data_IF_455066932828
#
_entry.id   IF_455066932828
#
_cell.length_a   1.000
_cell.length_b   1.000
_cell.length_c   1.000
_cell.angle_alpha   90.00
_cell.angle_beta   90.00
_cell.angle_gamma   90.00
#
_symmetry.space_group_name_H-M   'P 1'
#
loop_
_entity.id
_entity.type
_entity.pdbx_description
1 polymer ?
#
# COMPACT_ATOMS: atom_id res chain seq x y z
N UNK A 1 24.98 -17.85 -7.49
CA UNK A 1 25.12 -18.65 -6.23
C UNK A 1 23.88 -19.62 -6.22
N UNK A 2 23.54 -20.49 -7.16
CA UNK A 2 22.49 -21.35 -6.59
C UNK A 2 23.09 -22.57 -7.42
N UNK A 3 24.23 -22.82 -7.85
CA UNK A 3 24.29 -23.87 -8.49
C UNK A 3 25.14 -25.49 -7.83
N UNK A 4 25.88 -25.16 -6.50
CA UNK A 4 26.55 -25.82 -5.71
C UNK A 4 25.57 -25.85 -4.19
N UNK A 5 24.16 -26.72 -5.14
CA UNK A 5 23.38 -26.77 -3.01
C UNK A 5 23.15 -28.24 -3.04
N UNK A 6 24.48 -29.09 -2.20
CA UNK A 6 23.69 -30.68 -2.28
C UNK A 6 22.48 -30.75 -1.75
N UNK A 7 21.81 -31.82 -2.87
CA UNK A 7 20.31 -32.24 -2.78
C UNK A 7 19.54 -32.74 -1.06
N UNK A 8 20.51 -33.06 -0.01
CA UNK A 8 20.06 -32.77 1.26
C UNK A 8 20.44 -31.37 1.72
N UNK A 9 20.65 -30.57 1.66
CA UNK A 9 20.52 -29.01 1.96
C UNK A 9 19.13 -28.51 1.51
N UNK A 10 19.09 -28.93 0.03
CA UNK A 10 17.60 -28.51 -1.07
C UNK A 10 16.49 -29.33 -0.16
N UNK A 11 16.44 -30.79 0.14
CA UNK A 11 15.28 -30.93 1.08
C UNK A 11 15.17 -30.52 2.47
N UNK A 12 16.07 -30.44 3.50
CA UNK A 12 16.13 -29.85 4.37
C UNK A 12 15.55 -28.48 4.55
N UNK A 13 16.08 -27.38 3.81
CA UNK A 13 15.26 -26.37 3.03
C UNK A 13 13.52 -26.30 3.02
N UNK A 14 13.26 -27.19 2.12
CA UNK A 14 12.10 -27.52 1.62
C UNK A 14 10.98 -28.19 2.92
N UNK A 15 11.47 -28.96 3.72
CA UNK A 15 11.24 -29.56 5.38
C UNK A 15 11.03 -28.46 6.01
N UNK A 16 11.89 -27.57 6.49
CA UNK A 16 11.90 -25.96 7.34
C UNK A 16 11.22 -25.34 6.54
N UNK A 17 10.54 -25.13 5.25
CA UNK A 17 9.50 -24.30 4.92
C UNK A 17 8.47 -24.82 5.40
N UNK A 18 7.81 -26.03 4.67
CA UNK A 18 6.81 -26.50 4.70
C UNK A 18 6.31 -26.95 6.37
N UNK A 19 7.54 -26.91 7.43
CA UNK A 19 7.00 -26.83 8.91
C UNK A 19 6.81 -25.75 9.28
N UNK A 20 7.33 -24.44 8.59
CA UNK A 20 6.54 -22.85 8.98
C UNK A 20 5.46 -22.97 8.15
N UNK A 21 5.39 -23.20 6.80
CA UNK A 21 3.45 -23.35 6.55
C UNK A 21 2.82 -23.74 7.30
N UNK A 22 3.05 -25.22 7.52
CA UNK A 22 2.29 -26.16 8.74
C UNK A 22 1.77 -25.37 10.09
N UNK A 23 3.00 -24.79 10.84
CA UNK A 23 3.00 -24.22 12.04
C UNK A 23 2.00 -22.82 11.96
N UNK A 24 2.19 -21.94 10.67
CA UNK A 24 1.88 -20.71 10.39
C UNK A 24 -0.26 -21.20 10.64
N UNK A 25 -0.45 -21.82 10.18
CA UNK A 25 -1.95 -22.46 10.14
C UNK A 25 -2.14 -22.20 12.00
N UNK A 26 -1.70 -23.23 12.79
CA UNK A 26 -2.41 -23.19 14.06
C UNK A 26 -2.23 -21.21 14.55
N UNK A 27 -1.31 -20.84 14.31
CA UNK A 27 -0.63 -19.50 14.83
C UNK A 27 -1.80 -18.45 14.52
N UNK A 28 -2.12 -18.38 12.70
CA UNK A 28 -3.04 -17.58 12.69
C UNK A 28 -4.47 -17.68 13.02
N UNK A 29 -4.87 -18.98 13.55
CA UNK A 29 -5.69 -19.38 14.16
C UNK A 29 -6.03 -18.96 15.48
N UNK A 30 -4.93 -19.17 16.30
CA UNK A 30 -4.81 -18.50 18.07
C UNK A 30 -5.30 -17.22 17.58
N UNK A 31 -4.18 -16.19 16.53
CA UNK A 31 -4.20 -14.63 16.97
C UNK A 31 -5.72 -14.14 15.81
N UNK A 32 -6.17 -15.07 15.60
CA UNK A 32 -7.28 -14.84 15.17
C UNK A 32 -8.38 -15.00 16.26
N UNK A 33 -8.52 -15.61 17.03
CA UNK A 33 -9.31 -16.25 18.25
C UNK A 33 -9.10 -15.17 19.55
N UNK A 34 -7.46 -14.16 19.52
CA UNK A 34 -7.63 -13.17 20.53
C UNK A 34 -7.26 -11.81 19.38
N UNK A 35 -8.19 -11.56 18.94
CA UNK A 35 -8.04 -10.33 18.17
C UNK A 35 -7.49 -8.77 19.12
N UNK A 36 -7.71 -8.81 20.42
CA UNK A 36 -7.62 -7.65 21.07
C UNK A 36 -5.66 -8.05 21.10
N UNK A 37 -5.57 -8.80 21.58
CA UNK A 37 -4.01 -9.21 21.59
C UNK A 37 -2.81 -8.79 20.43
N UNK A 38 -3.31 -9.55 19.17
CA UNK A 38 -3.01 -9.36 17.68
C UNK A 38 -2.74 -8.04 17.39
N UNK A 39 -3.74 -7.22 17.40
CA UNK A 39 -3.52 -5.72 17.28
C UNK A 39 -2.80 -5.27 18.39
N UNK A 40 -2.37 -5.30 19.95
CA UNK A 40 -1.78 -4.62 20.30
C UNK A 40 -0.57 -5.43 20.15
N UNK A 41 -0.36 -6.71 19.61
CA UNK A 41 1.14 -6.96 19.34
C UNK A 41 1.46 -6.63 17.82
N UNK A 42 0.96 -6.29 16.88
CA UNK A 42 0.80 -5.49 15.32
C UNK A 42 1.77 -4.02 15.72
N UNK A 43 1.12 -3.32 16.43
CA UNK A 43 1.14 -1.88 17.39
C UNK A 43 2.38 -1.90 17.69
N UNK A 44 2.63 -2.71 18.76
CA UNK A 44 4.51 -3.09 19.67
C UNK A 44 5.42 -3.79 18.36
N UNK A 45 5.50 -4.56 17.16
CA UNK A 45 6.23 -4.75 16.66
C UNK A 45 6.45 -3.55 15.66
N UNK A 46 5.41 -3.01 15.09
CA UNK A 46 5.46 -1.78 14.19
C UNK A 46 6.29 -0.58 15.07
N UNK A 47 6.02 -0.02 15.89
CA UNK A 47 6.70 0.88 17.06
C UNK A 47 8.37 0.29 17.04
N UNK A 48 8.39 -1.48 17.77
CA UNK A 48 9.54 -1.45 17.40
C UNK A 48 10.17 -1.53 16.09
N UNK A 49 9.96 -1.60 15.19
CA UNK A 49 10.78 -1.18 13.81
C UNK A 49 11.02 -0.01 13.42
N UNK A 50 9.91 1.04 13.64
CA UNK A 50 10.35 2.26 13.74
C UNK A 50 10.89 2.99 14.68
N UNK A 51 11.44 2.33 15.63
CA UNK A 51 12.41 3.17 16.74
C UNK A 51 13.57 2.16 15.91
N UNK A 52 13.72 1.64 15.69
CA UNK A 52 14.72 0.79 15.09
C UNK A 52 15.19 1.45 13.73
N UNK A 53 14.29 2.00 13.24
CA UNK A 53 14.60 3.11 11.93
C UNK A 53 15.18 4.39 12.25
N UNK A 54 14.63 4.73 13.50
CA UNK A 54 14.89 6.07 14.31
C UNK A 54 16.31 5.81 14.55
N UNK A 55 16.43 4.92 15.58
CA UNK A 55 18.07 4.64 16.04
C UNK A 55 18.82 4.59 14.58
N UNK A 56 19.01 3.53 13.80
CA UNK A 56 19.38 3.59 12.38
C UNK A 56 20.09 5.02 11.81
N UNK A 57 18.94 5.76 11.94
CA UNK A 57 18.94 7.20 11.28
C UNK A 57 19.63 8.17 12.30
N UNK A 58 19.77 8.03 13.63
CA UNK A 58 20.11 8.86 14.40
C UNK A 58 22.28 8.32 14.79
N UNK A 59 22.08 7.32 14.36
CA UNK A 59 23.76 6.92 14.60
C UNK A 59 24.68 6.85 13.27
N UNK A 60 24.07 7.56 12.24
CA UNK A 60 25.09 7.34 11.31
C UNK A 60 25.80 9.01 10.91
N UNK A 61 27.27 9.15 10.65
CA UNK A 61 27.96 10.29 11.01
C UNK A 61 28.95 10.69 9.76
N UNK A 62 28.15 11.24 8.84
CA UNK A 62 28.45 12.23 7.75
C UNK A 62 27.70 13.32 7.55
N UNK A 63 27.35 14.61 7.50
CA UNK A 63 26.67 15.28 7.44
C UNK A 63 25.81 15.25 6.11
N UNK A 64 26.07 14.54 4.65
CA UNK A 64 25.57 14.21 3.55
C UNK A 64 24.64 13.62 3.72
N UNK A 65 25.18 11.89 4.12
CA UNK A 65 24.50 11.31 4.47
C UNK A 65 23.31 11.35 5.60
N UNK A 66 22.99 12.06 6.35
CA UNK A 66 22.42 11.91 7.22
C UNK A 66 21.59 13.38 6.18
N UNK A 67 21.78 14.17 5.41
CA UNK A 67 20.48 14.33 4.67
C UNK A 67 19.82 13.75 3.44
N UNK A 68 20.04 12.45 3.23
CA UNK A 68 19.74 11.66 2.43
C UNK A 68 18.61 10.63 3.18
N UNK A 69 18.96 10.08 4.50
CA UNK A 69 18.49 9.51 5.55
C UNK A 69 17.44 9.95 5.98
N UNK A 70 17.28 11.80 6.36
CA UNK A 70 16.37 12.20 6.66
C UNK A 70 15.22 12.54 5.28
N UNK A 71 15.59 12.71 4.10
CA UNK A 71 14.93 12.40 2.87
C UNK A 71 14.24 11.25 2.70
N UNK A 72 14.87 10.00 3.10
CA UNK A 72 14.36 8.85 3.12
C UNK A 72 13.35 8.55 4.59
N UNK A 73 13.78 9.03 5.71
CA UNK A 73 13.18 8.87 6.97
C UNK A 73 11.21 9.21 6.25
N UNK A 74 11.25 10.49 5.91
CA UNK A 74 10.41 11.27 5.24
C UNK A 74 9.51 10.82 4.14
N UNK A 75 9.89 9.70 3.32
CA UNK A 75 9.86 8.92 2.02
C UNK A 75 8.79 7.78 2.98
N UNK A 76 9.76 7.10 3.91
CA UNK A 76 9.15 5.89 4.39
C UNK A 76 7.84 6.33 5.43
N UNK A 77 8.15 7.03 6.56
CA UNK A 77 6.40 7.72 6.72
C UNK A 77 5.91 7.95 6.41
N UNK A 78 6.01 8.85 5.07
CA UNK A 78 4.89 8.92 4.21
C UNK A 78 4.08 7.69 3.52
N UNK A 79 4.67 6.86 3.34
CA UNK A 79 4.71 5.80 2.12
C UNK A 79 3.91 4.69 3.54
N UNK A 80 4.66 4.83 5.08
CA UNK A 80 3.45 4.24 5.90
C UNK A 80 2.01 4.59 6.03
N UNK A 81 1.77 5.93 5.95
CA UNK A 81 0.52 6.68 6.00
C UNK A 81 -0.31 6.09 5.15
N UNK A 82 0.40 6.13 3.31
CA UNK A 82 -0.07 5.96 2.05
C UNK A 82 -0.48 4.46 2.49
N UNK A 83 0.25 3.32 2.86
CA UNK A 83 -0.20 2.11 2.80
C UNK A 83 -1.40 1.71 3.70
N UNK A 84 -1.12 2.61 5.22
CA UNK A 84 -2.34 2.33 6.42
C UNK A 84 -3.77 2.94 5.73
N UNK A 85 -3.48 4.20 4.97
CA UNK A 85 -4.89 4.77 4.69
C UNK A 85 -5.58 3.87 2.98
N UNK A 86 -4.47 3.32 2.28
CA UNK A 86 -4.97 2.52 0.97
C UNK A 86 -5.62 1.19 1.75
N UNK A 87 -5.14 0.54 2.60
CA UNK A 87 -5.72 -0.81 3.84
C UNK A 87 -6.89 -0.38 4.00
N UNK A 88 -7.08 1.02 5.13
CA UNK A 88 -8.16 0.57 5.63
C UNK A 88 -9.47 1.50 5.27
N UNK A 89 -9.03 2.19 3.64
CA UNK A 89 -10.13 2.42 2.73
C UNK A 89 -10.89 1.79 2.20
N UNK A 90 -10.78 0.41 1.75
CA UNK A 90 -11.64 -0.76 0.89
C UNK A 90 -12.48 -0.88 2.22
N UNK A 91 -12.29 -1.34 3.43
CA UNK A 91 -13.17 -1.35 4.38
C UNK A 91 -14.19 -0.66 4.91
N UNK A 92 -13.65 0.99 5.24
CA UNK A 92 -14.44 2.13 5.19
C UNK A 92 -15.86 2.18 4.18
N UNK A 93 -15.24 2.18 2.85
CA UNK A 93 -16.29 2.45 1.72
C UNK A 93 -16.92 1.15 1.49
N UNK A 94 -16.50 0.47 1.75
CA UNK A 94 -17.55 -1.22 1.80
C UNK A 94 -18.83 -0.10 2.55
N UNK A 95 -18.66 -0.56 3.74
CA UNK A 95 -19.44 -0.16 4.67
C UNK A 95 -20.50 0.85 5.14
N UNK A 96 -19.85 2.07 3.99
CA UNK A 96 -20.46 3.55 3.77
C UNK A 96 -21.61 2.86 2.32
N UNK A 97 -20.92 1.81 1.89
CA UNK A 97 -21.79 1.62 0.54
C UNK A 97 -23.29 1.09 0.72
N UNK A 98 -22.63 0.31 1.85
CA UNK A 98 -23.87 -0.25 2.29
C UNK A 98 -25.03 0.25 2.90
N UNK A 99 -24.58 1.23 4.03
CA UNK A 99 -25.26 2.03 4.56
C UNK A 99 -25.84 3.54 3.99
N UNK A 100 -24.99 4.18 2.85
CA UNK A 100 -25.30 5.32 2.85
C UNK A 100 -25.68 5.64 1.09
N UNK A 101 -25.46 4.72 0.24
CA UNK A 101 -25.44 4.54 -0.81
C UNK A 101 -26.45 4.49 -1.51
N UNK A 102 -27.36 5.29 -2.52
CA UNK A 102 -28.62 4.62 -3.71
C UNK A 102 -27.33 3.09 -4.37
N UNK A 103 -27.50 1.92 -4.50
CA UNK A 103 -27.33 1.06 -4.71
C UNK A 103 -27.87 0.50 -6.27
N UNK A 104 -29.12 1.09 -6.86
CA UNK A 104 -30.09 1.15 -7.60
C UNK A 104 -29.77 2.05 -8.37
N UNK A 105 -28.50 2.21 -9.58
CA UNK A 105 -27.91 2.49 -10.79
C UNK A 105 -28.43 2.64 -11.68
N UNK A 106 -29.06 3.26 -12.55
CA UNK A 106 -30.13 3.18 -14.09
C UNK A 106 -30.78 1.97 -13.87
N UNK A 107 -31.44 1.34 -12.11
CA UNK A 107 -32.65 -0.05 -12.14
C UNK A 107 -31.34 -1.25 -12.12
N UNK A 108 -30.41 -0.56 -12.10
CA UNK A 108 -29.71 -2.62 -12.01
C UNK A 108 -29.23 -1.90 -10.05
N UNK A 109 -29.28 -3.31 -9.32
CA UNK A 109 -29.23 -3.30 -8.09
C UNK A 109 -27.55 -3.53 -7.69
N UNK A 110 -26.21 -2.46 -7.81
CA UNK A 110 -25.39 -3.01 -7.66
C UNK A 110 -24.67 -3.35 -6.31
N UNK A 111 -24.19 -4.79 -6.49
CA UNK A 111 -23.85 -5.24 -4.64
C UNK A 111 -22.75 -4.35 -4.62
N UNK A 112 -22.22 -4.19 -2.84
CA UNK A 112 -21.16 -3.45 -2.18
C UNK A 112 -20.19 -3.62 -2.73
N UNK A 113 -20.13 -5.34 -3.06
CA UNK A 113 -19.04 -6.26 -3.60
C UNK A 113 -18.34 -5.58 -5.02
N UNK A 114 -19.28 -5.44 -5.37
CA UNK A 114 -18.50 -4.95 -7.20
C UNK A 114 -17.78 -4.00 -6.70
N UNK A 115 -17.86 -2.59 -5.80
CA UNK A 115 -16.62 -1.59 -5.56
C UNK A 115 -15.55 -2.14 -5.21
N UNK A 116 -15.31 -3.43 -5.00
CA UNK A 116 -13.82 -3.83 -4.30
C UNK A 116 -13.29 -4.12 -6.20
N UNK A 117 -14.31 -4.84 -7.49
CA UNK A 117 -13.76 -4.68 -8.88
C UNK A 117 -13.10 -3.71 -9.19
N UNK A 118 -14.04 -2.62 -8.83
CA UNK A 118 -13.48 -0.94 -9.24
C UNK A 118 -11.89 -0.85 -9.38
N UNK A 119 -11.45 -1.24 -8.37
CA UNK A 119 -9.55 -0.86 -7.73
C UNK A 119 -9.13 -2.32 -8.59
N UNK A 120 -9.15 -3.36 -8.66
CA UNK A 120 -9.03 -4.14 -9.65
C UNK A 120 -9.06 -3.67 -11.26
N UNK A 121 -10.10 -3.18 -11.60
CA UNK A 121 -9.98 -2.72 -13.07
C UNK A 121 -8.98 -0.79 -13.36
N UNK A 122 -9.27 -0.43 -11.97
CA UNK A 122 -8.59 0.52 -12.54
C UNK A 122 -6.80 0.38 -12.48
N UNK A 123 -6.41 -0.55 -11.90
CA UNK A 123 -5.23 -1.09 -11.53
C UNK A 123 -4.47 -1.86 -13.09
N UNK A 124 -5.63 -2.28 -13.54
CA UNK A 124 -5.26 -3.31 -15.01
C UNK A 124 -5.47 -2.46 -15.93
N UNK A 125 -6.12 -1.32 -16.36
CA UNK A 125 -6.13 -0.32 -17.40
C UNK A 125 -5.54 0.62 -17.03
N UNK A 126 -5.22 1.26 -15.91
CA UNK A 126 -4.42 2.39 -15.46
C UNK A 126 -3.27 2.00 -15.62
N UNK A 127 -2.71 1.12 -15.06
CA UNK A 127 -0.91 0.59 -15.28
C UNK A 127 -0.53 1.07 -16.83
N UNK A 128 -0.82 0.41 -17.86
CA UNK A 128 -0.67 0.53 -18.89
C UNK A 128 -0.71 2.23 -19.51
N UNK A 129 -1.68 2.86 -19.23
CA UNK A 129 -2.09 4.17 -19.28
C UNK A 129 -0.96 5.08 -18.82
N UNK A 130 -0.64 4.83 -17.10
CA UNK A 130 0.32 5.72 -16.18
C UNK A 130 1.70 5.45 -17.32
N UNK A 131 1.81 3.97 -17.28
CA UNK A 131 3.02 4.00 -18.05
C UNK A 131 3.22 4.72 -19.36
N UNK A 132 2.10 4.68 -20.44
CA UNK A 132 2.68 5.68 -21.54
C UNK A 132 2.79 7.35 -21.06
N UNK A 133 1.43 7.51 -20.29
CA UNK A 133 1.78 8.69 -20.00
C UNK A 133 3.04 9.38 -19.63
N UNK A 134 3.90 8.40 -18.69
CA UNK A 134 5.34 8.51 -17.60
C UNK A 134 6.18 8.67 -19.11
N UNK A 135 6.35 7.76 -20.28
CA UNK A 135 7.09 7.40 -21.11
C UNK A 135 7.07 8.75 -22.17
N UNK A 136 5.46 9.11 -22.49
CA UNK A 136 5.57 10.54 -23.02
C UNK A 136 6.15 11.97 -22.24
N UNK A 137 5.88 11.75 -20.98
CA UNK A 137 6.78 12.87 -20.05
C UNK A 137 8.18 12.72 -20.22
N UNK A 138 8.92 11.53 -20.03
CA UNK A 138 9.76 11.63 -20.57
C UNK A 138 10.62 12.00 -21.95
N UNK A 139 9.81 11.57 -22.62
CA UNK A 139 10.02 11.86 -24.26
C UNK A 139 9.91 13.60 -24.23
N UNK A 140 9.21 14.07 -23.66
CA UNK A 140 9.54 15.55 -23.41
C UNK A 140 10.44 16.19 -22.57
N UNK A 141 11.40 15.27 -21.95
CA UNK A 141 11.87 15.75 -21.25
C UNK A 141 12.15 16.51 -19.85
N UNK A 142 11.27 15.87 -19.36
CA UNK A 142 10.49 16.13 -18.01
C UNK A 142 10.60 14.45 -17.20
N UNK A 143 12.02 14.91 -16.45
CA UNK A 143 12.27 13.68 -15.67
C UNK A 143 11.83 14.06 -14.13
N UNK A 144 10.86 13.28 -13.43
CA UNK A 144 9.90 13.02 -12.89
C UNK A 144 11.06 12.54 -11.40
N UNK A 145 11.32 13.32 -10.53
CA UNK A 145 11.91 12.87 -9.28
C UNK A 145 11.16 11.91 -8.23
N UNK A 146 11.74 10.91 -8.17
CA UNK A 146 11.25 10.43 -7.14
C UNK A 146 10.17 10.60 -5.97
N UNK A 147 10.97 11.93 -5.05
CA UNK A 147 9.84 12.46 -4.34
C UNK A 147 8.94 13.64 -4.82
N UNK A 148 9.02 13.47 -5.95
CA UNK A 148 8.05 14.25 -6.50
C UNK A 148 6.73 13.28 -7.16
N UNK A 149 6.82 12.39 -7.76
CA UNK A 149 5.76 10.83 -7.75
C UNK A 149 5.54 10.71 -6.47
N UNK A 150 5.93 10.69 -5.47
CA UNK A 150 5.48 10.11 -3.86
C UNK A 150 4.52 11.33 -3.71
N UNK A 151 5.05 13.10 -3.88
CA UNK A 151 4.24 13.48 -3.43
C UNK A 151 3.15 13.48 -4.39
N UNK A 152 2.86 13.12 -5.22
CA UNK A 152 1.41 12.79 -6.32
C UNK A 152 0.87 11.63 -5.92
N UNK A 153 1.44 10.67 -5.24
CA UNK A 153 0.60 9.48 -4.39
C UNK A 153 -0.01 10.13 -3.61
N UNK A 154 0.61 10.75 -2.83
CA UNK A 154 -0.40 11.17 -1.34
C UNK A 154 -0.93 11.93 -1.17
N UNK A 155 -0.81 12.93 -3.04
CA UNK A 155 -1.73 13.62 -2.99
C UNK A 155 -3.28 13.05 -3.24
N UNK A 156 -2.80 12.00 -4.18
CA UNK A 156 -3.96 11.64 -4.66
C UNK A 156 -4.41 10.77 -3.77
N UNK A 157 -4.39 10.18 -3.10
CA UNK A 157 -4.73 9.39 -1.59
C UNK A 157 -5.79 10.68 -0.75
N UNK A 158 -4.82 10.96 -0.64
CA UNK A 158 -5.21 12.70 0.11
C UNK A 158 -6.75 12.95 -0.51
N UNK A 159 -6.73 13.36 -1.66
CA UNK A 159 -7.79 13.91 -2.49
C UNK A 159 -9.01 12.58 -2.62
N UNK A 160 -8.92 11.60 -2.63
CA UNK A 160 -9.57 10.10 -2.81
C UNK A 160 -10.24 10.20 -1.19
N UNK A 161 -9.76 10.14 -0.39
CA UNK A 161 -10.32 10.50 1.07
C UNK A 161 -11.12 11.78 1.44
N UNK A 162 -10.60 12.72 0.78
CA UNK A 162 -11.55 13.95 0.35
C UNK A 162 -13.03 14.22 -0.55
N UNK A 163 -13.06 13.60 -1.16
CA UNK A 163 -13.81 13.39 -2.53
C UNK A 163 -15.27 12.40 -1.52
N UNK A 164 -15.25 11.85 -0.70
CA UNK A 164 -16.30 10.93 0.00
C UNK A 164 -17.00 11.83 1.02
N UNK A 165 -16.35 13.00 1.85
CA UNK A 165 -16.73 13.95 3.02
C UNK A 165 -18.09 14.74 1.95
N UNK A 166 -17.04 15.26 0.87
CA UNK A 166 -18.01 16.23 -0.40
C UNK A 166 -19.20 15.79 -1.02
N UNK A 167 -19.15 13.71 -1.28
CA UNK A 167 -20.30 13.43 -1.34
C UNK A 167 -21.66 13.50 -0.65
N UNK A 168 -21.06 12.98 0.96
CA UNK A 168 -21.35 13.34 1.78
C UNK A 168 -22.81 14.77 1.69
N UNK A 169 -21.71 15.70 1.63
CA UNK A 169 -22.24 17.06 1.74
C UNK A 169 -23.46 17.63 0.56
N UNK A 170 -22.90 16.50 -0.39
CA UNK A 170 -23.69 16.98 -1.56
C UNK A 170 -24.66 15.76 -1.71
N UNK A 171 -25.55 15.20 -0.29
CA UNK A 171 -25.82 14.22 -0.47
C UNK A 171 -27.48 14.53 -0.96
N UNK A 172 -28.66 13.87 -1.51
CA UNK A 172 -29.76 14.30 -1.62
C UNK A 172 -30.50 14.39 -0.57
N UNK A 173 -32.07 15.17 -0.71
CA UNK A 173 -32.55 15.17 0.55
C UNK A 173 -33.33 13.82 0.62
N UNK A 174 -32.80 12.67 0.57
CA UNK A 174 -33.17 11.10 1.16
C UNK A 174 -32.48 10.51 1.68
N UNK A 175 -30.91 11.79 2.23
CA UNK A 175 -29.88 11.29 2.88
C UNK A 175 -28.65 9.99 2.34
N UNK A 176 -29.19 9.67 1.31
CA UNK A 176 -27.87 9.19 0.27
C UNK A 176 -26.84 9.31 -0.63
N UNK A 177 -26.10 9.17 -1.05
CA UNK A 177 -24.84 9.79 -2.06
C UNK A 177 -24.81 8.77 -3.05
N UNK A 178 -24.45 9.47 -4.13
CA UNK A 178 -24.47 9.23 -5.77
C UNK A 178 -23.50 8.32 -5.57
N UNK A 179 -23.66 6.85 -6.51
CA UNK A 179 -22.59 5.96 -6.64
C UNK A 179 -20.97 6.93 -7.25
N UNK A 180 -21.37 7.65 -8.15
CA UNK A 180 -20.59 8.35 -8.73
C UNK A 180 -19.14 8.06 -7.85
N UNK A 181 -19.73 9.16 -6.50
CA UNK A 181 -18.24 10.06 -5.68
C UNK A 181 -16.92 8.52 -5.03
N UNK A 182 -18.14 7.09 -4.82
CA UNK A 182 -17.04 6.26 -4.39
C UNK A 182 -16.46 5.86 -5.59
N UNK A 183 -16.47 6.06 -7.10
CA UNK A 183 -15.81 5.05 -7.73
C UNK A 183 -14.91 6.54 -8.35
N UNK A 184 -15.31 8.17 -7.97
CA UNK A 184 -14.21 8.69 -8.14
C UNK A 184 -12.58 8.56 -7.03
N UNK A 185 -13.48 8.26 -5.64
CA UNK A 185 -12.53 8.04 -4.39
C UNK A 185 -11.69 6.95 -5.09
N UNK A 186 -12.01 5.84 -5.55
CA UNK A 186 -11.37 4.51 -5.27
C UNK A 186 -10.60 4.62 -6.75
N UNK A 187 -10.74 5.40 -7.89
CA UNK A 187 -9.68 5.40 -8.71
C UNK A 187 -8.93 6.39 -8.57
N UNK A 188 -9.15 7.65 -7.78
CA UNK A 188 -7.98 8.48 -7.25
C UNK A 188 -7.08 7.77 -6.15
N UNK A 189 -7.26 6.87 -5.07
CA UNK A 189 -6.27 5.77 -4.17
C UNK A 189 -5.82 5.02 -5.25
N UNK A 190 -6.64 4.23 -6.84
CA UNK A 190 -5.86 3.81 -7.48
C UNK A 190 -4.62 3.75 -8.51
N UNK A 191 -5.05 4.73 -8.73
CA UNK A 191 -3.49 5.89 -9.58
C UNK A 191 -2.57 6.08 -8.25
N UNK A 192 -3.53 6.39 -7.00
CA UNK A 192 -2.30 6.96 -6.04
C UNK A 192 -1.18 5.48 -5.81
N UNK A 193 -1.83 4.29 -6.03
CA UNK A 193 -1.09 2.80 -5.32
C UNK A 193 0.02 2.56 -7.29
N UNK A 194 -0.46 3.38 -8.40
CA UNK A 194 0.12 2.85 -9.40
C UNK A 194 1.32 4.23 -9.45
N UNK A 195 1.19 4.77 -8.75
CA UNK A 195 2.21 6.05 -8.56
C UNK A 195 3.46 5.34 -7.48
N UNK A 196 2.94 4.73 -6.59
CA UNK A 196 3.84 4.71 -5.57
C UNK A 196 4.81 3.15 -5.75
N UNK A 197 3.79 2.21 -6.37
CA UNK A 197 4.61 0.99 -6.65
C UNK A 197 5.76 0.90 -7.04
N UNK A 198 6.41 1.15 -8.05
CA UNK A 198 7.68 1.52 -8.68
C UNK A 198 8.58 2.08 -7.65
N UNK A 199 8.34 2.93 -6.81
CA UNK A 199 9.28 3.99 -5.95
C UNK A 199 9.17 2.59 -5.06
N UNK A 200 8.80 1.66 -4.04
CA UNK A 200 8.79 1.24 -2.99
C UNK A 200 10.38 0.27 -3.69
N UNK A 201 9.80 -0.60 -4.68
CA UNK A 201 11.14 -1.13 -5.07
C UNK A 201 12.20 -0.45 -5.34
N UNK A 202 12.17 0.51 -6.22
CA UNK A 202 13.44 1.30 -6.43
C UNK A 202 14.04 1.54 -5.01
N UNK A 203 13.33 1.71 -3.92
CA UNK A 203 14.27 2.41 -2.85
C UNK A 203 14.50 1.19 -2.25
N UNK A 204 14.30 0.05 -1.91
CA UNK A 204 14.55 -1.21 -1.82
C UNK A 204 15.76 -1.48 -2.36
N UNK A 205 15.74 -1.09 -3.81
CA UNK A 205 17.23 -1.61 -4.36
C UNK A 205 18.00 -0.78 -3.86
N UNK A 206 18.31 0.68 -4.21
CA UNK A 206 19.23 1.50 -3.54
C UNK A 206 19.52 1.64 -2.04
N UNK A 207 18.62 0.90 -1.25
CA UNK A 207 19.58 1.47 0.19
C UNK A 207 19.71 -0.80 0.98
N UNK A 208 18.89 -1.25 0.22
CA UNK A 208 19.54 -2.66 0.70
C UNK A 208 20.80 -3.46 0.16
N UNK A 209 21.83 -3.68 0.77
CA UNK A 209 22.53 -4.17 0.72
C UNK A 209 22.02 -5.28 -0.24
N UNK A 210 23.07 -6.50 -1.08
CA UNK A 210 22.36 -7.43 -1.80
C UNK A 210 22.26 -8.80 -0.91
N UNK A 211 23.07 -8.85 0.18
CA UNK A 211 22.32 -9.71 0.95
C UNK A 211 21.51 -10.11 1.67
N UNK A 212 20.65 -8.48 2.12
CA UNK A 212 19.87 -8.13 3.09
C UNK A 212 18.24 -7.66 2.57
N UNK A 213 18.12 -7.67 0.75
CA UNK A 213 16.98 -7.88 -0.01
C UNK A 213 16.05 -8.52 0.21
N UNK A 214 16.61 -9.56 0.40
CA UNK A 214 14.95 -10.77 0.49
C UNK A 214 14.56 -10.59 2.04
N UNK A 215 15.03 -9.69 2.73
CA UNK A 215 14.84 -9.84 4.23
C UNK A 215 13.81 -8.64 4.16
N UNK A 216 14.43 -7.44 3.73
CA UNK A 216 13.66 -5.70 3.07
C UNK A 216 12.71 -5.65 2.75
N UNK A 217 12.59 -6.99 1.53
CA UNK A 217 11.22 -6.88 0.50
C UNK A 217 9.87 -7.67 1.26
N UNK A 218 10.24 -9.04 2.34
CA UNK A 218 9.52 -9.59 3.17
C UNK A 218 9.09 -8.99 4.21
N UNK A 219 9.58 -8.05 4.95
CA UNK A 219 9.08 -7.56 5.49
C UNK A 219 8.32 -5.88 5.42
#
# INVERSE_FOLDING_TARGET
PLHDASRSQYRWRMLVGLAVLVALVPIIRVMLTHAEFSGHFVIVLGALIFLMLCVVTLRHHPRDERRRMAAYLILALGSLVFWALYQLAPMGLMLFSEHNINLNVYGIQVAPQWIQNINTLVIVVGGPLLAWWFNRLRARGCNIDIPLQFSGSLFCIGLGMLVLPLGISMAGGDGLVAFKWIVISYVLQSVGELMISPIGYAMIGKLAPPRYQGVMMGC
#
